data_IF_673876804760
#
_entry.id   IF_673876804760
#
_cell.length_a   1.000
_cell.length_b   1.000
_cell.length_c   1.000
_cell.angle_alpha   90.00
_cell.angle_beta   90.00
_cell.angle_gamma   90.00
#
_symmetry.space_group_name_H-M   'P 1'
#
loop_
_entity.id
_entity.type
_entity.pdbx_description
1 polymer ?
#
# COMPACT_ATOMS: atom_id res chain seq x y z
N UNK A 1 -21.76 -21.54 3.84
CA UNK A 1 -21.00 -20.70 3.71
C UNK A 1 -19.80 -20.89 3.50
N UNK A 2 -19.26 -21.09 1.71
CA UNK A 2 -17.80 -21.72 1.99
C UNK A 2 -17.15 -20.24 2.53
N UNK A 3 -16.16 -20.35 3.49
CA UNK A 3 -14.86 -19.74 4.23
C UNK A 3 -13.74 -19.77 3.57
N UNK A 4 -13.93 -19.58 2.37
CA UNK A 4 -13.10 -19.12 1.52
C UNK A 4 -11.95 -18.26 1.78
N UNK A 5 -10.75 -18.81 2.78
CA UNK A 5 -9.90 -17.66 3.09
C UNK A 5 -9.15 -16.72 1.82
N UNK A 6 -9.52 -15.41 1.97
CA UNK A 6 -9.50 -14.30 0.69
C UNK A 6 -8.00 -13.75 1.52
N UNK A 7 -6.97 -13.97 0.95
CA UNK A 7 -5.70 -13.47 1.68
C UNK A 7 -5.48 -12.04 0.23
N UNK A 8 -5.43 -10.50 0.47
CA UNK A 8 -5.23 -9.46 0.18
C UNK A 8 -3.81 -9.35 -0.14
N UNK A 9 -3.19 -8.33 -1.22
CA UNK A 9 -2.06 -8.43 -1.78
C UNK A 9 -2.21 -7.21 -0.79
N UNK A 10 -0.54 -7.15 -0.20
CA UNK A 10 0.11 -5.58 0.67
C UNK A 10 0.12 -4.71 -0.46
N UNK A 11 -1.26 -4.19 -0.82
CA UNK A 11 -0.71 -2.66 -0.94
C UNK A 11 -1.66 -1.60 -0.22
N UNK A 12 -1.34 -0.18 -1.23
CA UNK A 12 -2.20 0.94 -0.11
C UNK A 12 -3.87 0.64 0.10
N UNK A 13 -3.81 0.11 -0.30
CA UNK A 13 -5.79 -0.79 -0.24
C UNK A 13 -6.03 -1.74 1.27
N UNK A 14 -4.92 -2.10 1.31
CA UNK A 14 -4.72 -3.58 2.49
C UNK A 14 -4.08 -2.78 3.32
N UNK A 15 -3.10 -1.92 3.31
CA UNK A 15 -2.89 -1.15 4.77
C UNK A 15 -3.15 -0.25 4.71
N UNK A 16 -4.64 1.07 4.43
CA UNK A 16 -5.80 1.88 4.97
C UNK A 16 -6.48 0.68 5.50
N UNK A 17 -6.49 -0.49 4.83
CA UNK A 17 -7.88 -1.31 5.74
C UNK A 17 -7.05 -1.92 6.85
N UNK A 18 -5.87 -2.27 7.12
CA UNK A 18 -5.95 -2.38 8.56
C UNK A 18 -5.63 -1.39 9.30
N UNK A 19 -4.94 -0.28 8.84
CA UNK A 19 -4.42 0.78 9.85
C UNK A 19 -5.07 2.10 10.39
N UNK A 20 -6.34 2.38 9.57
CA UNK A 20 -7.30 3.48 9.24
C UNK A 20 -8.48 2.92 10.68
N UNK A 21 -9.21 3.74 10.79
CA UNK A 21 -10.23 3.95 12.14
C UNK A 21 -11.17 3.23 11.23
N UNK A 22 -11.53 2.28 11.82
CA UNK A 22 -13.18 1.91 10.82
C UNK A 22 -13.97 1.17 11.85
N UNK A 23 -15.36 1.38 12.21
CA UNK A 23 -16.17 0.77 12.66
C UNK A 23 -16.94 -0.11 11.74
N UNK A 24 -16.62 -1.40 12.39
CA UNK A 24 -17.39 -2.06 11.15
C UNK A 24 -19.09 -2.70 11.86
N UNK A 25 -20.32 -2.56 11.40
CA UNK A 25 -21.43 -3.17 12.33
C UNK A 25 -22.35 -3.63 10.68
N UNK A 26 -22.64 -5.33 11.22
CA UNK A 26 -23.46 -6.63 10.72
C UNK A 26 -24.84 -5.23 10.46
N UNK A 27 -25.28 -4.82 9.42
CA UNK A 27 -26.68 -4.21 9.35
C UNK A 27 -27.76 -5.87 9.24
N UNK A 28 -27.40 -6.14 8.30
CA UNK A 28 -27.95 -7.99 8.09
C UNK A 28 -27.05 -9.27 7.62
N UNK A 29 -27.29 -10.28 7.15
CA UNK A 29 -26.37 -11.46 7.21
C UNK A 29 -25.52 -10.45 5.51
N UNK A 30 -24.37 -10.65 6.15
CA UNK A 30 -23.10 -10.35 5.12
C UNK A 30 -23.36 -8.81 4.11
N UNK A 31 -24.12 -7.92 5.45
CA UNK A 31 -24.20 -6.69 4.91
C UNK A 31 -23.90 -6.01 5.75
N UNK A 32 -22.51 -5.53 5.96
CA UNK A 32 -22.10 -3.91 6.43
C UNK A 32 -22.25 -2.66 6.51
N UNK A 33 -22.28 -1.97 7.57
CA UNK A 33 -21.96 -0.40 7.41
C UNK A 33 -20.49 -0.55 8.24
N UNK A 34 -19.78 0.65 7.07
CA UNK A 34 -18.33 0.50 7.79
C UNK A 34 -18.49 2.50 7.59
N UNK A 35 -18.41 2.57 8.99
CA UNK A 35 -18.16 3.90 9.09
C UNK A 35 -16.72 4.53 9.35
N UNK A 36 -15.88 5.35 8.82
CA UNK A 36 -14.29 5.67 8.34
C UNK A 36 -14.65 6.84 9.64
N UNK A 37 -13.19 7.20 9.57
CA UNK A 37 -12.79 8.19 10.61
C UNK A 37 -13.01 9.74 10.40
N UNK A 38 -13.25 9.58 8.89
CA UNK A 38 -13.81 11.11 8.64
C UNK A 38 -14.99 10.82 9.14
N UNK A 39 -15.53 10.55 9.59
CA UNK A 39 -17.32 10.31 10.00
C UNK A 39 -17.88 9.67 8.87
N UNK A 40 -17.86 9.11 7.68
CA UNK A 40 -18.69 9.02 6.49
C UNK A 40 -19.41 7.25 6.28
N UNK A 41 -19.97 6.96 6.22
CA UNK A 41 -20.21 5.72 6.66
C UNK A 41 -20.69 5.17 4.86
N UNK A 42 -20.28 3.63 4.95
CA UNK A 42 -20.83 3.05 3.27
C UNK A 42 -21.08 1.43 4.08
N UNK A 43 -22.13 1.30 2.94
CA UNK A 43 -22.40 -0.36 3.22
C UNK A 43 -21.88 -0.73 2.15
N UNK A 44 -21.42 -2.39 2.59
CA UNK A 44 -20.52 -3.31 1.98
C UNK A 44 -21.41 -4.46 1.53
N UNK A 45 -22.03 -5.12 0.82
CA UNK A 45 -22.24 -6.62 0.41
C UNK A 45 -21.06 -7.35 0.20
N UNK A 46 -20.95 -8.31 1.08
CA UNK A 46 -19.69 -9.33 0.85
C UNK A 46 -20.33 -10.98 0.06
N UNK A 47 -21.56 -10.77 -0.25
CA UNK A 47 -21.98 -11.90 -1.20
C UNK A 47 -21.74 -11.74 -2.50
N UNK A 48 -21.84 -10.91 -3.31
CA UNK A 48 -21.29 -10.20 -3.79
C UNK A 48 -20.70 -8.67 -4.12
N UNK A 49 -19.10 -9.15 -3.69
CA UNK A 49 -18.18 -7.80 -3.19
C UNK A 49 -18.80 -6.67 -3.68
N UNK A 50 -19.30 -5.76 -2.84
CA UNK A 50 -19.87 -4.26 -3.37
C UNK A 50 -19.34 -3.35 -2.65
N UNK A 51 -19.02 -1.99 -2.81
CA UNK A 51 -19.07 -1.29 -1.39
C UNK A 51 -20.16 0.27 -2.29
N UNK A 52 -20.08 0.55 -1.31
CA UNK A 52 -21.10 2.44 -2.02
C UNK A 52 -20.10 3.04 -2.11
N UNK A 53 -18.89 3.46 -1.64
CA UNK A 53 -17.91 4.17 -1.44
C UNK A 53 -17.69 4.42 -2.66
N UNK A 54 -17.27 6.11 -3.08
CA UNK A 54 -16.42 6.53 -4.22
C UNK A 54 -15.42 5.17 -5.28
N UNK A 55 -14.86 5.05 -4.24
CA UNK A 55 -13.24 4.46 -4.79
C UNK A 55 -13.55 2.98 -5.52
N UNK A 56 -14.62 2.51 -5.07
CA UNK A 56 -15.64 1.04 -5.45
C UNK A 56 -16.59 1.73 -7.02
N UNK A 57 -17.22 2.36 -6.65
CA UNK A 57 -17.95 3.34 -7.15
C UNK A 57 -17.41 3.74 -8.37
N UNK A 58 -16.50 4.52 -8.73
CA UNK A 58 -16.04 5.38 -9.84
C UNK A 58 -14.99 4.57 -10.70
N UNK A 59 -14.53 3.50 -9.96
CA UNK A 59 -13.39 3.46 -10.42
C UNK A 59 -12.94 1.71 -11.01
N UNK A 60 -13.51 1.30 -12.22
CA UNK A 60 -13.69 0.15 -12.68
C UNK A 60 -12.77 -0.97 -12.76
N UNK A 61 -11.23 -0.49 -12.22
CA UNK A 61 -10.37 -0.93 -12.07
C UNK A 61 -10.20 -1.69 -10.54
N UNK A 62 -11.07 -1.28 -9.43
CA UNK A 62 -10.73 -1.86 -8.15
C UNK A 62 -12.15 -2.91 -8.02
N UNK A 63 -11.89 -3.91 -7.75
CA UNK A 63 -12.14 -5.35 -7.64
C UNK A 63 -12.46 -5.72 -6.08
N UNK A 64 -11.85 -4.73 -5.26
CA UNK A 64 -12.02 -4.50 -3.81
C UNK A 64 -11.65 -3.17 -3.65
N UNK A 65 -12.28 -2.73 -2.76
CA UNK A 65 -12.37 -1.17 -2.13
C UNK A 65 -11.60 -1.17 -0.32
N UNK A 66 -10.74 -0.51 0.30
CA UNK A 66 -10.29 -0.12 1.46
C UNK A 66 -11.29 -1.03 2.47
N UNK A 67 -12.93 -0.51 2.28
CA UNK A 67 -14.19 -1.08 2.94
C UNK A 67 -14.40 -2.47 2.54
N UNK A 68 -14.32 -3.02 1.42
CA UNK A 68 -14.42 -4.59 1.65
C UNK A 68 -13.50 -5.44 2.71
N UNK A 69 -11.61 -4.88 1.91
CA UNK A 69 -11.10 -5.46 2.89
C UNK A 69 -11.09 -5.33 4.47
N UNK A 70 -11.40 -4.49 4.69
CA UNK A 70 -11.22 -4.31 6.30
C UNK A 70 -12.64 -4.79 7.14
N UNK A 71 -13.67 -5.00 6.03
CA UNK A 71 -14.73 -6.49 6.87
C UNK A 71 -14.28 -7.56 6.23
N UNK A 72 -13.78 -7.78 5.64
CA UNK A 72 -13.10 -9.32 5.36
C UNK A 72 -12.13 -9.55 6.50
N UNK A 73 -11.62 -8.60 7.06
CA UNK A 73 -10.25 -8.46 8.21
C UNK A 73 -10.96 -8.92 9.40
N UNK A 74 -12.33 -8.08 9.60
CA UNK A 74 -13.36 -8.29 10.67
C UNK A 74 -13.89 -9.47 10.82
N UNK A 75 -14.14 -10.18 9.64
CA UNK A 75 -15.17 -10.89 9.81
C UNK A 75 -14.43 -12.66 9.54
N UNK A 76 -12.94 -12.66 10.04
CA UNK A 76 -12.03 -13.46 9.97
C UNK A 76 -12.11 -14.20 8.70
N UNK A 77 -12.18 -13.54 7.21
CA UNK A 77 -11.69 -14.27 5.79
C UNK A 77 -10.46 -13.84 5.23
N UNK A 78 -10.14 -13.01 6.12
CA UNK A 78 -8.50 -12.61 5.92
C UNK A 78 -7.46 -13.14 7.16
N UNK A 79 -6.42 -14.38 7.22
CA UNK A 79 -5.52 -14.35 7.92
C UNK A 79 -4.42 -13.45 8.28
N UNK A 80 -4.77 -12.59 9.23
CA UNK A 80 -4.18 -11.57 9.92
C UNK A 80 -2.82 -12.09 10.21
N UNK A 81 -2.40 -13.20 10.58
CA UNK A 81 -0.70 -13.37 10.75
C UNK A 81 -0.38 -13.62 9.64
N UNK A 82 -0.48 -13.96 8.47
CA UNK A 82 -0.45 -14.12 7.48
C UNK A 82 0.15 -13.06 6.52
N UNK A 83 -1.27 -11.81 7.03
CA UNK A 83 -0.43 -10.61 6.60
C UNK A 83 0.19 -9.50 7.10
N UNK A 84 0.30 -9.98 8.67
CA UNK A 84 1.64 -9.17 9.19
C UNK A 84 2.78 -9.66 8.79
N UNK A 85 3.05 -11.05 8.80
CA UNK A 85 3.73 -11.24 7.94
C UNK A 85 4.39 -11.17 6.40
N UNK A 86 3.63 -10.42 5.87
CA UNK A 86 3.98 -10.26 4.58
C UNK A 86 4.44 -8.85 4.52
N UNK A 87 3.49 -8.19 6.05
CA UNK A 87 3.69 -5.92 5.86
C UNK A 87 5.20 -6.52 6.27
N UNK A 88 5.46 -7.22 7.10
CA UNK A 88 6.84 -7.11 7.70
C UNK A 88 8.05 -7.19 6.41
N UNK A 89 7.40 -8.79 5.93
CA UNK A 89 8.72 -8.82 5.09
C UNK A 89 8.71 -7.22 3.87
N UNK A 90 7.72 -6.63 3.79
CA UNK A 90 7.81 -5.79 2.34
C UNK A 90 8.01 -4.41 2.72
N UNK A 91 8.05 -4.27 4.55
CA UNK A 91 8.66 -3.02 5.23
C UNK A 91 10.14 -3.28 4.88
N UNK A 92 11.00 -4.72 5.32
CA UNK A 92 12.51 -4.92 5.40
C UNK A 92 12.72 -4.85 4.53
N UNK A 93 12.05 -4.99 2.90
CA UNK A 93 12.16 -4.74 1.47
C UNK A 93 12.50 -3.33 1.08
N UNK A 94 11.78 -2.87 1.26
CA UNK A 94 11.52 -1.57 1.39
C UNK A 94 12.73 -0.45 1.59
N UNK A 95 13.15 -0.90 3.19
CA UNK A 95 14.23 -0.32 3.78
C UNK A 95 15.65 -0.76 3.24
N UNK A 96 16.21 -2.36 3.17
CA UNK A 96 17.09 -2.61 2.03
C UNK A 96 17.20 -1.77 0.59
N UNK A 97 16.24 -1.83 -0.42
CA UNK A 97 15.80 -0.76 -1.36
C UNK A 97 16.35 0.50 -1.52
N UNK A 98 16.07 1.45 -0.12
CA UNK A 98 16.25 2.96 0.02
C UNK A 98 17.56 2.75 0.46
N UNK A 99 18.36 1.79 1.24
CA UNK A 99 19.86 2.05 1.63
C UNK A 99 20.59 1.67 0.10
N UNK A 100 20.09 0.61 -0.82
CA UNK A 100 20.81 0.78 -2.39
C UNK A 100 20.37 1.49 -2.81
N UNK A 101 19.20 2.37 -2.95
CA UNK A 101 19.28 3.61 -3.65
C UNK A 101 20.49 5.09 -2.88
N UNK A 102 20.18 4.76 -2.09
CA UNK A 102 20.85 5.85 -1.13
C UNK A 102 22.84 5.68 -1.79
N UNK A 103 23.24 4.65 -1.37
CA UNK A 103 24.45 3.89 -1.82
C UNK A 103 24.95 4.38 -3.59
N UNK A 104 23.93 3.96 -4.00
CA UNK A 104 23.82 4.18 -5.45
C UNK A 104 23.87 5.72 -5.80
N UNK A 105 22.91 6.83 -4.91
CA UNK A 105 23.06 8.23 -5.72
C UNK A 105 24.74 8.68 -5.12
N UNK A 106 24.55 8.52 -3.90
CA UNK A 106 26.42 8.44 -3.79
C UNK A 106 27.54 8.17 -4.28
N UNK A 107 27.22 7.23 -4.79
CA UNK A 107 28.11 6.91 -5.89
C UNK A 107 28.19 7.73 -7.21
N UNK A 108 27.03 7.96 -7.87
CA UNK A 108 27.28 8.80 -8.88
C UNK A 108 27.67 10.04 -8.65
N UNK A 109 27.15 10.67 -7.05
CA UNK A 109 27.63 12.01 -6.73
C UNK A 109 29.11 12.11 -6.53
N UNK A 110 30.17 11.12 -6.32
CA UNK A 110 31.34 11.09 -6.06
C UNK A 110 31.91 10.77 -7.87
N UNK A 111 31.39 10.31 -8.82
CA UNK A 111 31.70 9.72 -10.17
C UNK A 111 31.44 11.31 -11.07
N UNK A 112 30.55 12.08 -10.72
CA UNK A 112 30.46 13.35 -11.09
C UNK A 112 31.08 14.24 -10.60
N UNK A 113 31.58 14.06 -9.75
CA UNK A 113 32.89 15.01 -8.90
C UNK A 113 34.06 14.95 -9.83
N UNK A 114 34.39 13.57 -9.72
CA UNK A 114 35.63 13.16 -10.23
C UNK A 114 35.68 13.42 -11.68
N UNK A 115 34.71 13.67 -12.25
CA UNK A 115 34.61 14.11 -13.83
C UNK A 115 34.62 15.72 -14.11
N UNK A 116 33.69 16.54 -12.88
CA UNK A 116 34.19 17.54 -12.56
C UNK A 116 35.56 17.97 -12.60
N UNK A 117 35.94 17.38 -11.96
CA UNK A 117 37.56 17.47 -11.53
C UNK A 117 38.87 17.22 -12.72
N UNK A 118 38.17 16.47 -13.45
CA UNK A 118 38.90 16.40 -14.71
C UNK A 118 38.76 16.94 -15.78
N UNK A 119 37.60 17.88 -15.71
CA UNK A 119 37.18 18.68 -16.70
C UNK A 119 37.87 20.41 -16.31
N UNK A 120 37.89 20.13 -15.31
CA UNK A 120 38.72 21.59 -14.60
C UNK A 120 40.50 21.72 -14.93
N UNK A 121 40.80 19.68 -14.57
CA UNK A 121 42.22 19.80 -15.33
C UNK A 121 42.79 20.00 -16.43
N UNK A 122 41.63 19.67 -17.45
CA UNK A 122 41.46 19.70 -19.17
C UNK A 122 41.36 20.80 -19.44
N UNK A 123 40.88 21.79 -18.72
CA UNK A 123 41.03 23.65 -18.69
C UNK A 123 42.11 24.16 -18.44
N UNK A 124 42.63 23.83 -17.47
CA UNK A 124 44.05 24.48 -16.67
C UNK A 124 45.09 23.71 -17.96
N UNK A 125 44.91 22.64 -18.76
CA UNK A 125 46.42 22.46 -19.74
C UNK A 125 45.79 23.32 -20.82
N UNK A 126 44.71 23.36 -21.34
CA UNK A 126 44.90 24.03 -22.47
C UNK A 126 44.62 25.39 -22.50
N UNK A 127 45.00 25.88 -21.17
CA UNK A 127 45.47 27.48 -21.28
C UNK A 127 44.32 28.67 -21.62
N UNK A 128 43.08 27.79 -21.29
CA UNK A 128 42.05 28.67 -21.16
C UNK A 128 41.73 28.78 -19.34
#
# INVERSE_FOLDING_TARGET
MSSESVQPDVGPRTLRAATEHMTVYENAQSLFEVTTESGSAYTVDLREPACTCPDFEYRESVSECKHIRRVRIEVGQVDVETLEKELTETADNLESNAADLEAQAQKLTNTAGELRDALNRLEEVLGR
#
